data_IF_378742900175
#
_entry.id   IF_378742900175
#
_cell.length_a   1.000
_cell.length_b   1.000
_cell.length_c   1.000
_cell.angle_alpha   90.00
_cell.angle_beta   90.00
_cell.angle_gamma   90.00
#
_symmetry.space_group_name_H-M   'P 1'
#
loop_
_entity.id
_entity.type
_entity.pdbx_description
1 polymer ?
#
# COMPACT_ATOMS: atom_id res chain seq x y z
N UNK A 1 19.08 5.71 11.76
CA UNK A 1 17.96 4.65 11.44
C UNK A 1 18.09 5.23 9.69
N UNK A 2 18.39 4.28 9.27
CA UNK A 2 18.68 4.08 7.56
C UNK A 2 18.01 4.73 6.38
N UNK A 3 18.48 6.08 5.95
CA UNK A 3 18.03 6.48 5.28
C UNK A 3 17.15 5.72 4.13
N UNK A 4 16.25 5.12 4.33
CA UNK A 4 15.52 4.24 2.97
C UNK A 4 14.94 4.69 1.77
N UNK A 5 15.88 6.25 1.19
CA UNK A 5 15.63 6.50 -0.20
C UNK A 5 16.43 5.89 -0.92
N UNK A 6 16.09 4.45 -0.92
CA UNK A 6 16.15 3.52 -2.07
C UNK A 6 14.88 4.13 -3.50
N UNK A 7 15.41 4.49 -3.86
CA UNK A 7 14.77 5.35 -5.39
C UNK A 7 14.45 3.95 -5.51
N UNK A 8 12.39 3.55 -4.92
CA UNK A 8 11.64 2.87 -5.41
C UNK A 8 11.54 2.87 -6.51
N UNK A 9 11.71 1.59 -7.77
CA UNK A 9 10.99 2.15 -9.07
C UNK A 9 9.79 2.50 -9.35
N UNK A 10 9.16 3.32 -10.17
CA UNK A 10 8.05 3.90 -10.06
C UNK A 10 7.01 4.66 -9.01
N UNK A 11 7.94 5.27 -7.85
CA UNK A 11 7.78 5.99 -7.02
C UNK A 11 8.22 7.44 -7.41
N UNK A 12 7.71 8.39 -7.43
CA UNK A 12 8.01 9.73 -7.94
C UNK A 12 7.79 11.34 -6.97
N UNK A 13 8.58 11.91 -6.65
CA UNK A 13 8.13 12.83 -5.88
C UNK A 13 8.87 13.04 -4.72
N UNK A 14 8.16 13.60 -3.75
CA UNK A 14 9.27 13.86 -2.34
C UNK A 14 8.60 12.71 -1.33
N UNK A 15 9.39 12.00 -0.71
CA UNK A 15 8.66 11.26 0.53
C UNK A 15 7.97 11.78 1.22
N UNK A 16 7.01 10.99 1.91
CA UNK A 16 6.11 11.22 2.98
C UNK A 16 6.06 10.88 3.77
N UNK A 17 6.44 11.15 5.36
CA UNK A 17 7.05 10.60 6.71
C UNK A 17 5.94 9.79 7.26
N UNK A 18 6.23 8.31 7.35
CA UNK A 18 5.48 7.71 7.70
C UNK A 18 4.34 6.44 6.75
N UNK A 19 4.71 6.81 5.28
CA UNK A 19 4.33 6.05 4.39
C UNK A 19 5.74 4.47 4.44
N UNK A 20 4.91 3.33 4.15
CA UNK A 20 6.08 2.33 4.27
C UNK A 20 5.31 1.61 3.09
N UNK A 21 6.16 1.49 2.11
CA UNK A 21 6.39 0.41 1.05
C UNK A 21 7.05 -1.00 1.04
N UNK A 22 5.91 -1.97 1.53
CA UNK A 22 6.69 -3.50 1.60
C UNK A 22 6.48 -3.70 0.38
N UNK A 23 7.73 -4.88 -0.23
CA UNK A 23 7.63 -5.55 -1.09
C UNK A 23 7.03 -6.87 -0.78
N UNK A 24 5.96 -7.48 -1.86
CA UNK A 24 4.80 -8.42 -0.97
C UNK A 24 5.59 -9.17 -1.51
N UNK A 25 5.62 -10.98 -0.86
CA UNK A 25 6.13 -12.10 -1.61
C UNK A 25 5.22 -12.48 -2.23
N UNK A 26 5.40 -13.36 -3.52
CA UNK A 26 4.66 -14.08 -4.49
C UNK A 26 5.40 -15.07 -4.54
N UNK A 27 4.43 -16.15 -4.00
CA UNK A 27 5.25 -17.72 -3.88
C UNK A 27 4.15 -18.34 -5.07
N UNK A 28 4.90 -18.62 -5.98
CA UNK A 28 3.85 -19.20 -7.12
C UNK A 28 4.01 -20.95 -7.17
N UNK A 29 3.20 -21.79 -7.84
CA UNK A 29 3.22 -23.09 -7.46
C UNK A 29 2.22 -23.25 -8.95
N UNK A 30 2.05 -25.02 -9.43
CA UNK A 30 1.59 -25.27 -10.64
C UNK A 30 -0.10 -24.69 -10.12
N UNK A 31 -1.10 -24.73 -9.30
CA UNK A 31 -2.27 -24.04 -9.25
C UNK A 31 -2.71 -22.91 -9.18
N UNK A 32 -1.50 -22.09 -8.73
CA UNK A 32 -1.82 -20.55 -8.91
C UNK A 32 -0.60 -20.00 -7.91
N UNK A 33 -1.25 -18.89 -6.92
CA UNK A 33 -0.05 -17.96 -6.34
C UNK A 33 -0.33 -17.77 -5.10
N UNK A 34 0.01 -17.96 -3.75
CA UNK A 34 0.01 -17.10 -2.51
C UNK A 34 0.21 -15.73 -2.77
N UNK A 35 0.37 -14.94 -2.23
CA UNK A 35 0.51 -13.26 -1.86
C UNK A 35 0.21 -12.72 -0.12
N UNK A 36 1.18 -12.75 0.38
CA UNK A 36 1.46 -12.15 1.76
C UNK A 36 1.17 -10.70 1.46
N UNK A 37 0.00 -9.83 2.07
CA UNK A 37 -0.36 -8.21 2.11
C UNK A 37 0.16 -7.98 3.07
N UNK A 38 -0.31 -8.28 4.56
CA UNK A 38 -0.28 -7.81 5.80
C UNK A 38 -0.22 -9.23 6.98
N UNK A 39 1.05 -9.18 7.95
CA UNK A 39 0.95 -10.06 9.33
C UNK A 39 0.69 -9.30 10.17
N UNK A 40 0.93 -10.25 11.19
CA UNK A 40 0.75 -9.17 12.65
C UNK A 40 2.00 -8.94 13.14
N UNK A 41 2.86 -9.74 12.28
CA UNK A 41 4.60 -9.31 13.13
C UNK A 41 4.93 -8.88 11.71
N UNK A 42 4.32 -8.04 10.91
CA UNK A 42 5.28 -6.24 10.34
C UNK A 42 5.31 -5.73 11.23
N UNK A 43 6.74 -5.12 11.06
CA UNK A 43 6.85 -4.10 11.63
C UNK A 43 6.00 -2.77 11.43
N UNK A 44 5.43 -2.68 10.60
CA UNK A 44 4.26 -1.20 10.59
C UNK A 44 2.85 -1.93 11.39
N UNK A 45 2.63 -3.46 11.76
CA UNK A 45 1.23 -4.06 11.90
C UNK A 45 1.25 -3.11 13.45
N UNK A 46 0.24 -2.36 13.57
CA UNK A 46 -0.56 -2.05 14.37
C UNK A 46 -1.71 -2.74 15.35
N UNK A 47 -2.88 -3.02 14.90
CA UNK A 47 -4.24 -3.53 15.34
C UNK A 47 -5.36 -4.33 14.03
N UNK A 48 -5.64 -4.89 14.36
CA UNK A 48 -6.68 -5.25 13.27
C UNK A 48 -7.93 -4.13 13.68
N UNK A 49 -8.68 -3.86 12.54
CA UNK A 49 -9.55 -2.82 12.76
C UNK A 49 -10.54 -3.41 11.66
N UNK A 50 -10.34 -3.64 10.02
CA UNK A 50 -11.24 -3.67 9.40
C UNK A 50 -10.71 -4.16 7.82
N UNK A 51 -11.08 -5.02 6.96
CA UNK A 51 -10.67 -5.44 5.58
C UNK A 51 -11.53 -5.18 4.80
N UNK A 52 -11.74 -4.63 3.48
CA UNK A 52 -12.56 -4.70 2.63
C UNK A 52 -11.59 -4.93 0.65
N UNK A 53 -12.80 -5.48 0.01
CA UNK A 53 -12.11 -4.95 -1.03
C UNK A 53 -12.77 -4.27 -2.19
N UNK A 54 -12.31 -3.32 -2.96
CA UNK A 54 -12.36 -2.86 -3.93
C UNK A 54 -12.39 -2.70 -5.13
N UNK A 55 -12.88 -2.21 -5.86
CA UNK A 55 -12.29 -2.54 -7.90
C UNK A 55 -12.89 -1.20 -8.53
N UNK A 56 -11.41 -0.71 -8.90
CA UNK A 56 -12.01 0.80 -9.90
C UNK A 56 -11.57 0.66 -11.49
N UNK A 57 -12.63 0.57 -12.02
CA UNK A 57 -12.26 0.66 -13.51
C UNK A 57 -11.29 1.42 -14.29
N UNK A 58 -10.84 1.26 -15.14
CA UNK A 58 -9.89 1.84 -16.42
C UNK A 58 -10.30 2.87 -16.62
N UNK A 59 -9.52 3.95 -16.53
CA UNK A 59 -9.63 5.68 -16.40
C UNK A 59 -10.35 6.34 -15.64
N UNK A 60 -10.58 5.58 -14.67
CA UNK A 60 -11.54 5.94 -13.39
C UNK A 60 -10.74 6.79 -12.39
N UNK A 61 -10.95 7.87 -11.53
CA UNK A 61 -10.00 8.27 -10.57
C UNK A 61 -11.04 7.90 -9.34
N UNK A 62 -10.39 7.24 -8.24
CA UNK A 62 -11.46 6.99 -6.54
C UNK A 62 -10.53 8.00 -6.09
N UNK A 63 -11.00 8.80 -5.73
CA UNK A 63 -10.37 10.14 -4.61
C UNK A 63 -11.21 11.55 -4.36
N UNK A 64 -11.23 12.35 -3.04
CA UNK A 64 -10.32 12.41 -2.16
C UNK A 64 -10.89 11.11 -0.46
N UNK A 65 -9.72 10.49 -0.19
CA UNK A 65 -10.62 10.02 0.96
C UNK A 65 -9.34 10.28 1.84
N UNK A 66 -10.10 10.53 2.70
CA UNK A 66 -9.27 11.28 4.06
C UNK A 66 -9.92 10.41 5.30
N UNK A 67 -9.03 9.93 6.19
CA UNK A 67 -8.90 9.31 7.71
C UNK A 67 -8.33 10.35 8.88
N UNK A 68 -8.89 10.74 9.46
CA UNK A 68 -8.61 11.07 10.70
C UNK A 68 -7.84 10.22 11.63
N UNK A 69 -8.29 8.98 11.91
CA UNK A 69 -8.07 8.42 13.03
C UNK A 69 -7.83 7.19 12.10
N UNK A 70 -7.44 6.76 10.93
CA UNK A 70 -7.35 5.31 10.12
C UNK A 70 -6.13 5.18 9.54
N UNK A 71 -5.39 3.84 9.85
CA UNK A 71 -4.29 3.42 8.68
C UNK A 71 -4.49 2.72 7.87
N UNK A 72 -4.36 3.08 6.16
CA UNK A 72 -4.57 2.40 5.61
C UNK A 72 -3.42 1.49 4.92
N UNK A 73 -3.68 0.31 4.51
CA UNK A 73 -2.98 -0.74 4.07
C UNK A 73 -3.44 -1.03 2.86
N UNK A 74 -3.30 -0.81 1.17
CA UNK A 74 -3.26 -1.40 0.18
C UNK A 74 -2.25 -2.21 0.07
N UNK A 75 -3.20 -3.10 -0.51
CA UNK A 75 -2.25 -4.24 -1.85
C UNK A 75 -3.21 -4.53 -3.08
N UNK A 76 -2.60 -4.58 -4.09
CA UNK A 76 -3.60 -4.80 -5.81
C UNK A 76 -2.73 -5.82 -6.21
N UNK A 77 -3.56 -6.97 -5.92
CA UNK A 77 -3.93 -8.31 -5.98
C UNK A 77 -4.41 -8.85 -7.62
N UNK A 78 -4.91 -7.72 -8.39
CA UNK A 78 -4.82 -7.51 -9.93
C UNK A 78 -4.99 -6.32 -10.49
N UNK A 79 -4.12 -5.89 -11.41
CA UNK A 79 -4.19 -5.19 -12.35
C UNK A 79 -3.04 -3.95 -12.26
N UNK A 80 -3.21 -2.91 -11.94
CA UNK A 80 -2.08 -1.66 -11.66
C UNK A 80 -3.21 -0.54 -10.84
N UNK A 81 -2.90 0.27 -10.58
CA UNK A 81 -2.91 1.92 -9.94
C UNK A 81 -1.83 2.55 -10.28
N UNK A 82 -2.48 3.62 -10.12
CA UNK A 82 -1.76 4.96 -9.62
C UNK A 82 -1.74 5.55 -7.97
N UNK A 83 -1.16 5.12 -7.31
CA UNK A 83 -1.82 5.21 -6.14
C UNK A 83 -0.48 7.02 -6.05
N UNK A 84 -1.53 8.27 -5.35
CA UNK A 84 -1.01 9.79 -5.24
C UNK A 84 -1.61 9.35 -3.26
N UNK A 85 -0.59 10.66 -2.66
CA UNK A 85 -0.45 10.50 -1.58
C UNK A 85 -0.47 11.92 -1.35
N UNK A 86 -1.40 12.80 -0.21
CA UNK A 86 -0.77 13.92 -0.16
C UNK A 86 -0.75 14.11 1.31
N UNK A 87 0.39 14.80 2.11
CA UNK A 87 0.54 14.93 3.08
C UNK A 87 0.06 16.53 3.96
N UNK A 88 -1.27 16.42 4.58
CA UNK A 88 -1.35 17.94 5.00
C UNK A 88 -1.58 18.18 6.41
N UNK A 89 -0.24 17.43 7.09
CA UNK A 89 0.31 18.02 8.46
C UNK A 89 1.10 18.84 8.50
N UNK A 90 0.25 20.14 7.89
CA UNK A 90 0.82 21.19 8.18
C UNK A 90 1.03 22.51 9.17
#
# INVERSE_FOLDING_TARGET
>A
MKDQTEKIFGVTGNWIEGVVIKKLDKIPDERGKICHMLRNDDEFFECFGEIYFSTIYPGVIKGWHYHEKMALNYAVITGSIKLVLYDDRT
#
